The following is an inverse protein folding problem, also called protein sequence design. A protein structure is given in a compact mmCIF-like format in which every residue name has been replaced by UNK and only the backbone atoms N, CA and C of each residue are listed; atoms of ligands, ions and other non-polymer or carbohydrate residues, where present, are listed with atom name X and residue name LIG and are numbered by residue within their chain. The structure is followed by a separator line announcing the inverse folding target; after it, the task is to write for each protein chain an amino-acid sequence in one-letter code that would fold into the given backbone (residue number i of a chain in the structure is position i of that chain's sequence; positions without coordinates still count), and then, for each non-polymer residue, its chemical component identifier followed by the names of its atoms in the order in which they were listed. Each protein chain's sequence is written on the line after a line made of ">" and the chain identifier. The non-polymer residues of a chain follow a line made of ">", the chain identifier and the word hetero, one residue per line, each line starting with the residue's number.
data_IF_557305130002
#
_entry.id   IF_557305130002
#
_cell.length_a   1.000
_cell.length_b   1.000
_cell.length_c   1.000
_cell.angle_alpha   90.00
_cell.angle_beta   90.00
_cell.angle_gamma   90.00
#
_symmetry.space_group_name_H-M   'P 1'
#
loop_
_entity.id
_entity.type
_entity.pdbx_description
1 polymer ?
#
# COMPACT_ATOMS: atom_id res chain seq x y z
N UNK A 1 2.28 -3.72 11.97
CA UNK A 1 2.33 -3.90 10.87
C UNK A 1 3.50 -5.16 10.73
N UNK A 2 3.26 -6.61 9.36
CA UNK A 2 3.64 -7.72 9.98
C UNK A 2 4.63 -7.43 8.20
N UNK A 3 6.17 -7.07 8.64
CA UNK A 3 6.96 -7.20 7.19
C UNK A 3 7.79 -8.75 6.98
N UNK A 4 8.06 -9.24 6.22
CA UNK A 4 8.47 -10.14 5.67
C UNK A 4 9.50 -10.18 4.67
N UNK A 5 11.31 -10.35 5.03
CA UNK A 5 12.08 -10.73 3.98
C UNK A 5 12.05 -9.22 2.87
N UNK A 6 12.68 -7.89 3.29
CA UNK A 6 13.98 -7.47 2.38
C UNK A 6 14.05 -5.89 3.35
N UNK A 7 14.92 -5.78 4.58
CA UNK A 7 14.98 -5.29 5.73
C UNK A 7 14.91 -3.67 4.65
N UNK A 8 15.68 -3.39 3.80
CA UNK A 8 15.77 -2.31 3.74
C UNK A 8 14.02 -1.38 3.10
N UNK A 9 14.07 -2.42 2.09
CA UNK A 9 12.63 -1.63 1.04
C UNK A 9 11.47 -2.21 1.98
N UNK A 10 11.28 -2.83 3.04
CA UNK A 10 10.29 -2.75 3.98
C UNK A 10 10.47 -1.32 5.10
N UNK A 11 11.30 -1.10 5.47
CA UNK A 11 11.61 0.49 6.28
C UNK A 11 11.31 1.56 5.15
N UNK A 12 12.10 1.24 3.84
CA UNK A 12 11.50 2.46 2.78
C UNK A 12 9.69 2.60 2.28
N UNK A 13 9.07 1.38 2.26
CA UNK A 13 7.88 0.74 2.80
C UNK A 13 7.03 1.74 3.68
N UNK A 14 7.56 1.39 4.90
CA UNK A 14 6.68 1.71 6.20
C UNK A 14 7.21 3.22 6.09
N UNK A 15 8.31 3.66 6.26
CA UNK A 15 8.62 5.14 6.27
C UNK A 15 7.49 5.65 5.82
N UNK A 16 7.10 5.80 4.24
CA UNK A 16 6.50 6.47 3.02
C UNK A 16 5.10 6.20 3.55
N UNK A 17 4.82 4.70 3.71
CA UNK A 17 3.25 4.75 3.71
C UNK A 17 3.14 5.49 5.42
N UNK A 18 3.60 5.39 6.29
CA UNK A 18 3.26 5.96 7.74
C UNK A 18 3.43 7.37 6.97
N UNK A 19 4.44 8.28 6.71
CA UNK A 19 4.29 9.85 6.04
C UNK A 19 2.46 10.26 5.66
N UNK A 20 2.51 9.74 4.61
CA UNK A 20 1.33 9.89 4.00
C UNK A 20 0.04 9.38 4.47
N UNK A 21 0.00 8.14 5.18
CA UNK A 21 -0.83 7.70 5.85
C UNK A 21 -1.65 8.52 7.17
N UNK A 22 -0.69 9.14 8.09
CA UNK A 22 -0.69 9.56 9.30
C UNK A 22 -1.71 10.59 9.86
N UNK A 23 -2.11 11.22 8.34
CA UNK A 23 -3.61 12.40 8.33
C UNK A 23 -4.68 11.37 8.75
N UNK A 24 -4.66 10.10 8.68
CA UNK A 24 -5.60 9.15 8.99
C UNK A 24 -5.62 7.85 9.83
N UNK A 25 -4.42 8.38 10.83
CA UNK A 25 -4.06 7.51 11.77
C UNK A 25 -5.45 6.80 12.71
N UNK A 26 -6.15 8.51 13.18
CA UNK A 26 -7.27 7.54 14.50
C UNK A 26 -8.31 6.36 13.92
N UNK A 27 -8.46 6.52 12.35
CA UNK A 27 -9.53 6.00 11.43
C UNK A 27 -8.50 4.36 11.01
N UNK A 28 -6.87 4.34 11.00
CA UNK A 28 -6.66 2.67 10.67
C UNK A 28 -6.66 2.15 11.67
N UNK A 29 -7.37 0.63 11.66
CA UNK A 29 -6.16 -0.30 12.66
C UNK A 29 -5.33 -0.93 12.28
N UNK A 30 -4.96 -1.42 10.87
CA UNK A 30 -3.94 -1.71 10.24
C UNK A 30 -3.76 -1.66 8.99
N UNK A 31 -2.31 -1.75 8.71
CA UNK A 31 -1.97 -1.80 7.48
C UNK A 31 -0.82 -2.80 7.00
N UNK A 32 -0.92 -3.48 6.00
CA UNK A 32 -0.61 -4.97 5.70
C UNK A 32 0.08 -4.33 3.82
N UNK A 33 1.61 -4.60 3.63
CA UNK A 33 2.41 -4.38 2.82
C UNK A 33 2.65 -5.90 2.37
N UNK A 34 2.16 -6.13 0.91
CA UNK A 34 2.44 -7.40 0.25
C UNK A 34 3.61 -7.05 -0.82
N UNK A 35 5.01 -7.68 -1.06
CA UNK A 35 5.69 -7.00 -1.95
C UNK A 35 5.71 -8.25 -2.97
N UNK A 36 5.57 -8.46 -3.95
CA UNK A 36 6.01 -9.70 -5.04
C UNK A 36 7.14 -9.25 -6.06
N UNK A 37 8.13 -10.07 -6.51
CA UNK A 37 8.78 -10.22 -7.50
C UNK A 37 8.38 -11.45 -8.00
N UNK A 38 7.36 -11.10 -9.64
CA UNK A 38 7.26 -12.67 -10.11
C UNK A 38 8.20 -12.93 -11.13
N UNK A 39 9.76 -13.29 -10.64
CA UNK A 39 10.01 -13.63 -10.67
C UNK A 39 9.61 -15.78 -10.96
N UNK A 40 9.06 -15.72 -12.41
CA UNK A 40 8.47 -16.72 -12.67
C UNK A 40 9.69 -17.35 -13.92
N UNK A 41 10.75 -17.61 -13.53
CA UNK A 41 11.46 -18.96 -14.10
C UNK A 41 11.98 -18.71 -15.81
N UNK A 42 11.19 -18.01 -16.75
CA UNK A 42 11.45 -17.67 -17.94
C UNK A 42 10.61 -16.57 -18.74
N UNK A 43 9.96 -15.50 -17.88
CA UNK A 43 9.77 -14.48 -18.02
C UNK A 43 9.85 -13.18 -18.01
N UNK A 44 11.26 -12.68 -17.50
CA UNK A 44 10.87 -11.24 -17.36
C UNK A 44 10.24 -10.61 -17.91
N UNK A 45 8.82 -10.14 -17.61
CA UNK A 45 8.38 -8.93 -18.33
C UNK A 45 8.65 -7.53 -17.67
N UNK A 46 8.28 -6.46 -18.58
CA UNK A 46 9.39 -5.21 -18.04
C UNK A 46 8.74 -4.68 -16.52
N UNK A 47 7.62 -5.39 -16.12
CA UNK A 47 7.09 -4.97 -14.54
C UNK A 47 6.53 -6.34 -14.07
N UNK A 48 7.59 -5.99 -13.56
CA UNK A 48 7.71 -7.91 -12.23
C UNK A 48 7.55 -7.62 -11.24
N UNK A 49 8.11 -6.62 -10.88
CA UNK A 49 7.95 -6.28 -9.43
C UNK A 49 6.08 -5.27 -8.65
N UNK A 50 5.80 -6.25 -8.05
CA UNK A 50 4.62 -5.83 -7.61
C UNK A 50 3.94 -5.37 -5.84
N UNK A 51 3.68 -4.66 -6.03
CA UNK A 51 3.22 -3.95 -4.70
C UNK A 51 1.69 -3.69 -4.22
N UNK A 52 1.22 -4.55 -3.17
CA UNK A 52 0.22 -4.63 -2.32
C UNK A 52 -0.26 -3.93 -1.08
N UNK A 53 -0.68 -2.91 -1.39
CA UNK A 53 -1.44 -2.39 0.60
C UNK A 53 -2.97 -2.24 0.70
N UNK A 54 -2.57 -2.97 1.67
CA UNK A 54 -4.46 -3.21 2.55
C UNK A 54 -4.03 -2.43 3.71
N UNK A 55 -4.83 -1.60 3.99
CA UNK A 55 -5.43 -0.44 4.68
C UNK A 55 -6.88 -0.96 5.74
N UNK A 56 -6.89 -1.27 6.66
CA UNK A 56 -8.40 -1.59 7.59
C UNK A 56 -8.60 -0.32 8.40
N UNK A 57 -9.77 -0.37 8.08
CA UNK A 57 -10.41 1.13 9.01
C UNK A 57 -10.94 0.41 10.07
N UNK A 58 -11.30 1.16 11.17
CA UNK A 58 -12.30 0.88 12.34
C UNK A 58 -13.59 0.87 12.03
N UNK A 59 -14.34 -0.45 11.88
CA UNK A 59 -15.62 -0.50 11.57
C UNK A 59 -16.05 -0.65 10.11
N UNK A 60 -15.65 -0.65 9.31
CA UNK A 60 -15.18 -0.40 7.52
C UNK A 60 -14.58 -1.75 6.98
N UNK A 61 -14.82 -1.49 5.89
CA UNK A 61 -14.35 -3.01 5.00
C UNK A 61 -12.91 -2.42 4.89
N UNK A 62 -11.99 -3.60 4.81
CA UNK A 62 -10.55 -2.92 4.17
C UNK A 62 -10.65 -2.26 2.78
N UNK A 63 -9.55 -1.37 2.55
CA UNK A 63 -9.64 -0.87 1.31
C UNK A 63 -8.06 -1.60 0.65
N UNK A 64 -8.26 -1.96 -0.21
CA UNK A 64 -6.88 -2.35 -1.25
C UNK A 64 -6.06 -2.06 -2.08
N UNK A 65 -5.28 -1.11 -2.57
CA UNK A 65 -4.17 -0.44 -3.16
C UNK A 65 -2.95 -1.65 -3.88
N UNK A 66 -3.03 -1.90 -5.84
CA UNK A 66 -2.03 -2.92 -6.44
C UNK A 66 -1.56 -1.62 -7.07
N UNK A 67 -0.23 -2.14 -7.24
CA UNK A 67 0.55 -0.99 -8.17
C UNK A 67 1.55 -2.18 -8.77
N UNK A 68 2.02 -2.31 -9.96
CA UNK A 68 3.05 -3.12 -11.25
C UNK A 68 4.31 -1.96 -11.80
N UNK A 69 5.60 -2.32 -11.41
CA UNK A 69 6.12 -1.43 -12.15
C UNK A 69 7.92 -2.40 -12.03
N UNK A 70 8.67 -1.87 -13.19
CA UNK A 70 9.85 -2.10 -13.06
C UNK A 70 11.01 -2.20 -11.70
N UNK A 71 10.45 -1.83 -10.97
CA UNK A 71 11.32 -1.47 -9.55
C UNK A 71 10.31 -1.68 -8.16
N UNK A 72 10.54 -2.36 -7.10
CA UNK A 72 10.10 -2.28 -6.27
C UNK A 72 9.38 -1.00 -5.98
N UNK A 73 10.11 -0.26 -5.73
CA UNK A 73 9.96 0.91 -5.18
C UNK A 73 9.29 2.10 -5.72
N UNK A 74 9.21 1.61 -7.17
CA UNK A 74 8.31 2.43 -7.99
C UNK A 74 7.03 1.85 -7.76
N UNK A 75 6.83 0.12 -7.79
CA UNK A 75 5.74 -0.21 -7.22
C UNK A 75 4.98 0.69 -6.08
N UNK A 76 5.65 0.43 -4.81
CA UNK A 76 5.52 1.32 -3.67
C UNK A 76 4.97 2.26 -4.04
N UNK A 77 5.63 3.53 -4.60
CA UNK A 77 5.30 4.72 -4.62
C UNK A 77 4.08 4.73 -5.60
N UNK A 78 3.95 3.78 -6.46
CA UNK A 78 2.51 3.99 -7.02
C UNK A 78 1.25 3.53 -6.60
N UNK A 79 1.44 2.09 -5.52
CA UNK A 79 0.32 1.73 -4.91
C UNK A 79 -0.09 2.86 -3.55
N UNK A 80 1.28 3.04 -3.19
CA UNK A 80 0.57 4.40 -1.97
C UNK A 80 -0.03 5.76 -2.62
N UNK A 81 0.18 6.16 -3.73
CA UNK A 81 -0.51 7.20 -4.64
C UNK A 81 -1.84 7.11 -4.45
N UNK A 82 -2.23 5.57 -4.84
CA UNK A 82 -3.43 4.89 -5.09
C UNK A 82 -4.25 4.93 -3.58
N UNK A 83 -3.61 4.60 -2.85
CA UNK A 83 -4.13 3.94 -1.64
C UNK A 83 -4.56 5.51 -0.95
N UNK A 84 -3.89 6.53 -0.57
CA UNK A 84 -4.24 7.71 -0.49
C UNK A 84 -4.98 8.29 -1.02
N UNK A 85 -5.38 8.48 -2.43
CA UNK A 85 -6.46 8.87 -3.12
C UNK A 85 -7.85 8.39 -2.70
N UNK A 86 -7.72 6.66 -2.39
CA UNK A 86 -8.92 5.99 -2.00
C UNK A 86 -8.94 6.38 -0.72
N UNK A 87 -8.79 6.42 -0.02
CA UNK A 87 -8.88 6.95 1.54
C UNK A 87 -9.16 8.30 1.76
N UNK A 88 -8.50 9.10 1.05
CA UNK A 88 -9.22 10.31 0.87
C UNK A 88 -10.25 10.01 0.20
N UNK A 89 -11.27 9.87 -0.64
CA UNK A 89 -11.97 9.86 -1.23
C UNK A 89 -13.05 9.17 -0.34
N UNK A 90 -12.84 7.89 0.16
CA UNK A 90 -13.66 7.26 0.99
C UNK A 90 -13.93 7.84 2.73
N UNK A 91 -13.17 8.43 3.23
CA UNK A 91 -13.37 8.85 4.72
C UNK A 91 -14.20 10.21 4.40
N UNK A 92 -13.76 11.67 3.29
CA UNK A 92 -14.35 12.38 2.86
C UNK A 92 -16.28 12.24 2.12
N UNK A 93 -16.28 10.85 2.02
CA UNK A 93 -17.58 10.37 1.65
C UNK A 93 -18.04 10.15 3.39
N UNK A 94 -17.51 9.13 4.00
CA UNK A 94 -18.18 9.04 5.67
C UNK A 94 -18.17 9.72 6.41
N UNK A 95 -17.39 10.82 6.25
CA UNK A 95 -17.87 12.46 7.34
C UNK A 95 -18.55 12.90 6.34
N UNK A 96 -19.44 12.98 5.54
CA UNK A 96 -20.45 13.72 5.13
C UNK A 96 -21.82 12.73 5.60
N UNK A 97 -21.76 11.67 6.34
CA UNK A 97 -22.88 10.93 6.78
C UNK A 97 -22.77 10.79 8.25
N UNK A 98 -21.13 10.97 8.78
CA UNK A 98 -21.37 11.20 10.08
C UNK A 98 -21.91 12.15 10.81
#
# INVERSE_FOLDING_TARGET
>A
MIANRNNELNQYAEAIIRDLLDRFSERITRVEIHLSDENSDNKSGIDDKRCLIEVRLVSHQPIVSTHQAATIEQAIDGAAKIMVHTLDSTISRLDKYD
#
